data_IF_079799628307
#
_entry.id   IF_079799628307
#
_cell.length_a   1.000
_cell.length_b   1.000
_cell.length_c   1.000
_cell.angle_alpha   90.00
_cell.angle_beta   90.00
_cell.angle_gamma   90.00
#
_symmetry.space_group_name_H-M   'P 1'
#
loop_
_entity.id
_entity.type
_entity.pdbx_description
1 polymer ?
#
# COMPACT_ATOMS: atom_id res chain seq x y z
N UNK A 1 -46.14 -17.67 -9.92
CA UNK A 1 -45.53 -17.11 -8.62
C UNK A 1 -44.16 -16.69 -9.11
N UNK A 2 -43.11 -15.19 -9.42
CA UNK A 2 -42.57 -14.66 -9.41
C UNK A 2 -41.33 -15.40 -8.89
N UNK A 3 -40.29 -15.18 -9.67
CA UNK A 3 -38.63 -15.77 -9.27
C UNK A 3 -37.85 -14.56 -8.45
N UNK A 4 -38.04 -14.58 -7.39
CA UNK A 4 -37.45 -13.91 -6.29
C UNK A 4 -35.86 -14.00 -6.82
N UNK A 5 -34.64 -13.31 -7.41
CA UNK A 5 -33.44 -13.59 -7.86
C UNK A 5 -32.67 -12.79 -6.15
N UNK A 6 -32.27 -13.09 -5.23
CA UNK A 6 -32.01 -12.51 -4.40
C UNK A 6 -30.76 -11.94 -4.90
N UNK A 7 -30.74 -10.61 -5.44
CA UNK A 7 -29.39 -10.10 -5.35
C UNK A 7 -28.67 -9.98 -4.60
N UNK A 8 -27.85 -10.90 -3.86
CA UNK A 8 -26.60 -10.66 -3.03
C UNK A 8 -26.03 -9.27 -3.22
N UNK A 9 -26.58 -8.41 -2.57
CA UNK A 9 -25.72 -6.86 -2.56
C UNK A 9 -24.25 -7.82 -1.73
N UNK A 10 -23.21 -6.97 -2.53
CA UNK A 10 -22.13 -6.88 -1.85
C UNK A 10 -21.65 -6.05 -0.66
N UNK A 11 -21.58 -6.48 0.26
CA UNK A 11 -21.16 -5.53 1.42
C UNK A 11 -20.50 -4.47 1.21
N UNK A 12 -19.92 -3.43 0.30
CA UNK A 12 -19.18 -2.41 -0.24
C UNK A 12 -19.30 -1.55 0.97
N UNK A 13 -18.75 -1.81 1.76
CA UNK A 13 -18.25 -0.74 2.64
C UNK A 13 -17.01 0.17 2.80
N UNK A 14 -16.95 1.63 2.97
CA UNK A 14 -16.33 2.37 3.52
C UNK A 14 -14.71 1.60 3.69
N UNK A 15 -14.70 0.58 4.88
CA UNK A 15 -13.79 0.01 5.39
C UNK A 15 -13.18 -0.73 4.45
N UNK A 16 -14.16 -1.23 3.52
CA UNK A 16 -12.95 -2.57 2.39
C UNK A 16 -12.41 -1.43 1.43
N UNK A 17 -12.78 -0.65 1.10
CA UNK A 17 -13.05 -0.27 -0.05
C UNK A 17 -11.39 0.29 0.30
N UNK A 18 -11.23 1.22 1.54
CA UNK A 18 -10.23 1.77 2.19
C UNK A 18 -8.87 0.98 2.40
N UNK A 19 -9.34 -0.16 3.19
CA UNK A 19 -8.12 -1.35 3.68
C UNK A 19 -8.04 -1.95 1.95
N UNK A 20 -8.51 -2.28 0.89
CA UNK A 20 -7.93 -2.58 -0.32
C UNK A 20 -7.51 -1.88 -1.17
N UNK A 21 -7.37 -0.44 -1.01
CA UNK A 21 -6.91 0.61 -1.61
C UNK A 21 -5.36 1.02 -0.91
N UNK A 22 -5.22 0.90 0.29
CA UNK A 22 -3.96 1.03 1.39
C UNK A 22 -2.91 -0.55 0.91
N UNK A 23 -3.97 -1.82 0.64
CA UNK A 23 -3.16 -2.76 0.53
C UNK A 23 -2.69 -2.82 -0.92
N UNK A 24 -3.03 -2.35 -1.95
CA UNK A 24 -3.18 -2.62 -3.13
C UNK A 24 -2.04 -1.12 -3.88
N UNK A 25 -1.88 0.01 -3.11
CA UNK A 25 -1.10 0.54 -2.75
C UNK A 25 0.21 0.14 -2.69
N UNK A 26 0.17 -0.55 -1.55
CA UNK A 26 1.43 -1.03 -0.92
C UNK A 26 2.01 -2.31 -1.86
N UNK A 27 1.43 -2.92 -2.89
CA UNK A 27 1.25 -3.88 -3.60
C UNK A 27 2.33 -2.85 -5.12
N UNK A 28 1.60 -2.27 -5.26
CA UNK A 28 1.86 -1.38 -6.70
C UNK A 28 3.31 -0.73 -6.23
N UNK A 29 3.65 -0.66 -5.12
CA UNK A 29 4.80 0.02 -4.98
C UNK A 29 6.11 -1.36 -4.86
N UNK A 30 5.46 -2.49 -4.50
CA UNK A 30 6.21 -3.36 -4.57
C UNK A 30 6.69 -3.65 -6.21
N UNK A 31 5.93 -3.66 -7.00
CA UNK A 31 5.87 -3.70 -8.52
C UNK A 31 6.84 -2.63 -9.26
N UNK A 32 6.63 -1.41 -8.47
CA UNK A 32 7.37 -0.33 -8.74
C UNK A 32 8.71 -0.50 -8.70
N UNK A 33 9.15 -0.84 -7.59
CA UNK A 33 10.79 -1.30 -6.55
C UNK A 33 11.47 -2.76 -7.46
N UNK A 34 10.58 -3.72 -8.09
CA UNK A 34 10.96 -4.43 -8.96
C UNK A 34 11.93 -4.39 -10.36
N UNK A 35 10.96 -3.07 -11.37
CA UNK A 35 11.40 -2.55 -12.01
C UNK A 35 12.84 -1.75 -11.82
N UNK A 36 13.11 -1.42 -10.62
CA UNK A 36 14.73 -0.68 -10.46
C UNK A 36 15.76 -1.37 -11.61
N UNK A 37 15.93 -2.71 -10.99
CA UNK A 37 16.75 -3.43 -11.39
C UNK A 37 16.25 -3.88 -12.96
N UNK A 38 15.69 -3.81 -13.49
CA UNK A 38 15.34 -3.60 -15.43
C UNK A 38 15.81 -2.66 -15.79
N UNK A 39 16.11 -1.34 -15.68
CA UNK A 39 15.82 0.11 -15.92
C UNK A 39 16.90 -0.13 -17.17
N UNK A 40 18.14 -0.63 -16.87
CA UNK A 40 18.86 -0.67 -18.14
C UNK A 40 18.54 -1.70 -18.85
N UNK A 41 18.48 -2.99 -18.92
CA UNK A 41 17.92 -4.07 -19.86
C UNK A 41 16.76 -3.29 -20.51
N UNK A 42 15.64 -2.72 -20.06
CA UNK A 42 14.51 -2.60 -20.71
C UNK A 42 14.90 -1.21 -21.49
N UNK A 43 16.24 -0.39 -20.79
CA UNK A 43 16.39 0.75 -21.80
C UNK A 43 17.33 0.16 -23.35
N UNK A 44 18.10 -0.68 -23.54
CA UNK A 44 18.42 -1.34 -24.45
C UNK A 44 17.80 -2.12 -25.80
N UNK A 45 16.66 -2.30 -24.92
CA UNK A 45 15.68 -2.89 -25.94
C UNK A 45 14.07 -1.93 -26.38
N UNK A 46 14.17 -0.31 -25.99
CA UNK A 46 12.97 0.18 -26.11
C UNK A 46 11.90 0.02 -25.49
N UNK A 47 12.12 -0.30 -24.76
CA UNK A 47 10.64 -0.76 -23.80
C UNK A 47 10.68 0.53 -23.20
N UNK A 48 9.10 0.72 -22.91
CA UNK A 48 8.77 1.98 -22.54
C UNK A 48 8.43 1.82 -20.89
N UNK A 49 9.20 1.38 -19.76
CA UNK A 49 8.95 1.43 -18.51
C UNK A 49 8.93 3.06 -18.04
N UNK A 50 8.03 2.95 -17.20
CA UNK A 50 7.59 3.87 -15.95
C UNK A 50 8.97 4.46 -16.13
N UNK A 51 10.50 3.37 -15.38
CA UNK A 51 11.30 4.11 -14.66
C UNK A 51 12.45 4.30 -16.10
N UNK A 52 12.01 3.62 -17.13
CA UNK A 52 13.20 4.28 -17.92
C UNK A 52 13.11 5.52 -18.59
N UNK A 53 11.64 6.05 -18.47
CA UNK A 53 11.83 7.71 -18.91
C UNK A 53 11.97 8.68 -17.71
N UNK A 54 12.32 7.89 -16.21
CA UNK A 54 12.19 8.76 -15.52
C UNK A 54 13.44 8.35 -14.97
N UNK A 55 14.25 7.92 -14.76
CA UNK A 55 16.18 7.48 -14.54
C UNK A 55 15.45 6.88 -13.29
N UNK A 56 16.49 6.14 -12.23
CA UNK A 56 16.68 6.08 -11.07
C UNK A 56 16.65 7.00 -10.11
N UNK A 57 17.43 8.08 -10.37
CA UNK A 57 17.29 9.09 -9.11
C UNK A 57 15.61 9.78 -9.13
N UNK A 58 14.67 10.18 -10.18
CA UNK A 58 13.31 10.39 -10.07
C UNK A 58 12.56 9.47 -9.52
N UNK A 59 12.96 7.81 -10.36
CA UNK A 59 12.57 6.80 -9.61
C UNK A 59 12.14 6.91 -7.94
N UNK A 60 13.54 6.91 -7.34
CA UNK A 60 14.07 7.28 -5.68
C UNK A 60 12.86 8.19 -5.15
N UNK A 61 12.93 9.09 -5.89
CA UNK A 61 11.58 10.02 -5.55
C UNK A 61 11.04 9.72 -5.67
N UNK A 62 10.13 8.84 -6.49
CA UNK A 62 8.86 8.74 -6.53
C UNK A 62 8.38 7.58 -5.16
N UNK A 63 9.50 6.47 -4.94
CA UNK A 63 9.01 5.60 -3.86
C UNK A 63 9.08 6.66 -2.72
N UNK A 64 9.58 7.82 -2.13
CA UNK A 64 9.29 8.44 -1.24
C UNK A 64 8.43 9.00 -1.31
N UNK A 65 7.79 9.89 -2.37
CA UNK A 65 6.59 10.10 -2.43
C UNK A 65 5.24 9.41 -2.01
N UNK A 66 5.57 8.31 -2.41
CA UNK A 66 4.52 6.76 -2.44
C UNK A 66 4.35 6.76 -0.93
N UNK A 67 5.84 6.17 -0.49
CA UNK A 67 5.21 5.92 0.82
C UNK A 67 5.01 6.61 2.31
N UNK A 68 4.93 8.41 1.96
CA UNK A 68 4.64 9.26 2.57
C UNK A 68 3.14 9.17 1.87
N UNK A 69 2.83 9.32 0.88
CA UNK A 69 1.32 8.82 0.26
C UNK A 69 0.26 7.88 0.90
N UNK A 70 1.23 6.76 1.26
CA UNK A 70 0.78 5.78 2.25
C UNK A 70 0.12 5.91 3.79
N UNK A 71 1.54 6.37 4.03
CA UNK A 71 0.61 7.19 5.69
C UNK A 71 -0.33 8.30 5.64
N UNK A 72 -0.05 9.25 4.58
CA UNK A 72 -1.12 10.44 4.20
C UNK A 72 -2.48 9.53 4.29
N UNK A 73 -2.57 8.62 3.41
CA UNK A 73 -3.81 7.58 3.08
C UNK A 73 -4.30 7.20 4.36
N UNK A 74 -3.87 6.46 4.92
CA UNK A 74 -3.94 6.02 6.49
C UNK A 74 -4.51 6.66 7.23
N UNK A 75 -3.80 8.02 7.52
CA UNK A 75 -4.45 8.60 8.21
C UNK A 75 -5.91 9.42 8.39
N UNK A 76 -5.64 9.95 6.36
CA UNK A 76 -6.81 10.37 6.00
C UNK A 76 -8.26 9.53 5.79
N UNK A 77 -8.22 8.36 5.87
CA UNK A 77 -9.17 6.70 6.25
C UNK A 77 -9.52 6.62 7.49
N UNK A 78 -8.40 6.85 8.18
CA UNK A 78 -8.27 7.13 9.89
C UNK A 78 -9.51 8.00 10.27
N UNK A 79 -8.97 9.29 10.22
CA UNK A 79 -9.71 10.54 10.13
C UNK A 79 -11.35 10.90 10.37
N UNK A 80 -11.44 9.98 8.39
CA UNK A 80 -12.94 10.24 8.22
C UNK A 80 -13.75 9.35 8.14
N UNK A 81 -13.41 8.33 9.70
CA UNK A 81 -14.32 7.35 10.66
C UNK A 81 -14.64 6.04 9.09
N UNK A 82 -13.53 6.09 7.99
CA UNK A 82 -13.94 4.90 7.31
C UNK A 82 -13.11 4.19 8.08
N UNK A 83 -11.62 4.19 8.70
CA UNK A 83 -10.97 3.17 9.08
C UNK A 83 -10.84 3.64 10.73
N UNK A 84 -11.10 2.47 11.52
CA UNK A 84 -10.58 2.06 12.80
C UNK A 84 -9.91 2.89 13.19
N UNK A 85 -9.51 3.68 14.78
CA UNK A 85 -8.60 4.14 15.38
C UNK A 85 -7.35 2.97 15.50
N UNK A 86 -7.99 1.78 15.52
CA UNK A 86 -6.84 0.60 15.77
C UNK A 86 -6.45 0.22 14.67
N UNK A 87 -6.78 0.54 13.65
CA UNK A 87 -5.85 -0.02 12.72
C UNK A 87 -4.96 1.39 12.38
N UNK A 88 -5.19 2.77 12.61
CA UNK A 88 -3.76 4.02 12.35
C UNK A 88 -3.11 3.57 13.57
N UNK A 89 -3.38 3.15 14.69
CA UNK A 89 -2.28 2.85 15.93
C UNK A 89 -1.56 1.56 15.60
N UNK A 90 -1.76 0.44 14.94
CA UNK A 90 -1.21 -0.63 14.69
C UNK A 90 -0.14 -0.42 13.25
N UNK A 91 -0.92 0.20 12.02
CA UNK A 91 -0.12 0.49 10.89
C UNK A 91 0.86 1.71 11.14
N UNK A 92 0.87 2.56 11.88
CA UNK A 92 2.26 3.61 12.08
C UNK A 92 3.20 3.22 13.03
N UNK A 93 2.76 1.75 13.69
CA UNK A 93 3.93 1.35 14.04
C UNK A 93 5.04 0.74 12.95
N UNK A 94 4.81 0.72 11.35
CA UNK A 94 5.31 -0.09 10.45
C UNK A 94 6.21 0.66 9.97
N UNK A 95 6.09 2.31 10.38
CA UNK A 95 6.78 3.60 9.66
C UNK A 95 8.54 3.14 9.63
N UNK A 96 9.10 2.74 10.65
CA UNK A 96 10.29 2.37 10.74
C UNK A 96 10.41 1.93 9.55
N UNK A 97 9.73 0.85 9.24
CA UNK A 97 10.14 -0.15 8.22
C UNK A 97 10.02 0.79 6.78
N UNK A 98 8.92 2.00 6.64
CA UNK A 98 8.35 2.90 5.38
C UNK A 98 10.18 3.72 5.36
N UNK A 99 10.59 4.02 6.62
CA UNK A 99 11.90 4.59 6.60
C UNK A 99 12.68 3.69 5.39
N UNK A 100 12.81 2.60 6.16
CA UNK A 100 14.03 1.88 5.57
C UNK A 100 13.53 1.49 3.86
N UNK A 101 12.36 1.57 3.66
CA UNK A 101 12.08 1.28 2.51
C UNK A 101 13.01 2.86 1.36
N UNK A 102 12.78 4.06 2.04
CA UNK A 102 13.05 5.11 1.26
C UNK A 102 14.43 4.83 1.64
N UNK A 103 15.25 5.49 2.52
CA UNK A 103 16.67 5.01 2.59
C UNK A 103 17.27 4.08 2.00
N UNK A 104 16.78 2.99 1.86
CA UNK A 104 17.53 1.76 0.69
C UNK A 104 17.69 2.32 -0.17
N UNK A 105 16.04 2.76 -0.82
CA UNK A 105 16.20 2.91 -2.48
C UNK A 105 17.07 4.05 -2.64
N UNK A 106 16.78 5.36 -2.02
CA UNK A 106 17.93 6.58 -2.33
C UNK A 106 19.49 6.11 -2.10
N UNK A 107 19.74 5.52 -1.06
CA UNK A 107 21.08 5.08 -0.91
C UNK A 107 21.73 4.16 -2.38
N UNK A 108 20.82 3.54 -2.89
CA UNK A 108 21.39 1.75 -3.75
C UNK A 108 20.66 2.17 -4.97
N UNK A 109 19.96 3.64 -5.05
CA UNK A 109 18.94 3.81 -6.55
C UNK A 109 20.28 3.61 -7.75
N UNK A 110 21.43 3.90 -7.30
CA UNK A 110 22.53 4.00 -8.73
C UNK A 110 23.13 2.35 -8.63
N UNK A 111 23.09 1.58 -7.74
CA UNK A 111 23.88 0.14 -7.63
C UNK A 111 23.25 -0.82 -7.91
N UNK A 112 23.24 -1.52 -9.09
CA UNK A 112 22.34 -2.84 -9.37
C UNK A 112 22.46 -3.38 -8.80
N UNK A 113 23.06 -4.13 -7.69
CA UNK A 113 23.33 -5.32 -7.41
C UNK A 113 22.31 -4.69 -6.12
N UNK A 114 23.14 -3.90 -5.07
CA UNK A 114 21.97 -3.63 -3.95
C UNK A 114 20.31 -3.38 -4.25
N UNK A 115 20.42 -2.76 -5.12
CA UNK A 115 18.50 -2.15 -5.61
C UNK A 115 18.09 -2.96 -6.10
N UNK A 116 18.39 -4.41 -6.13
CA UNK A 116 17.34 -5.46 -6.64
C UNK A 116 16.49 -6.16 -5.22
N UNK A 117 17.73 -5.67 -3.99
CA UNK A 117 16.67 -6.05 -2.68
C UNK A 117 15.77 -4.80 -2.35
N UNK A 118 15.37 -3.78 -2.93
CA UNK A 118 14.82 -2.79 -2.67
C UNK A 118 12.89 -3.47 -2.86
N UNK A 119 12.65 -4.11 -3.89
CA UNK A 119 11.50 -5.03 -3.77
C UNK A 119 10.76 -5.57 -2.26
N UNK A 120 12.12 -6.57 -2.16
CA UNK A 120 12.05 -7.30 -0.70
C UNK A 120 11.63 -6.42 0.43
N UNK A 121 12.72 -5.34 0.71
CA UNK A 121 11.53 -4.13 1.45
C UNK A 121 10.77 -3.65 1.47
N UNK A 122 9.88 -3.80 0.23
CA UNK A 122 8.73 -3.33 0.18
C UNK A 122 7.77 -4.52 0.23
N UNK A 123 8.34 -5.62 0.33
CA UNK A 123 7.75 -6.75 0.21
C UNK A 123 7.58 -7.37 2.05
N UNK A 124 8.48 -6.47 2.74
CA UNK A 124 8.43 -6.71 4.14
C UNK A 124 7.42 -5.35 4.56
N UNK A 125 7.44 -4.62 4.36
CA UNK A 125 6.49 -3.48 4.36
C UNK A 125 5.01 -3.93 4.34
N UNK A 126 4.73 -4.28 3.45
CA UNK A 126 3.57 -4.80 2.21
C UNK A 126 2.87 -6.26 4.07
N UNK A 127 3.40 -6.80 3.90
CA UNK A 127 3.45 -7.88 4.47
C UNK A 127 2.85 -7.21 6.14
N UNK A 128 4.01 -6.46 6.77
CA UNK A 128 3.87 -5.67 8.20
C UNK A 128 2.34 -4.79 8.09
N UNK A 129 2.46 -3.95 6.81
CA UNK A 129 1.30 -3.20 7.09
C UNK A 129 0.23 -4.00 6.87
N UNK A 130 0.11 -4.89 6.15
CA UNK A 130 -1.09 -5.79 6.06
C UNK A 130 -1.37 -6.53 7.32
N UNK A 131 -0.77 -7.13 7.89
CA UNK A 131 -0.61 -7.96 9.20
C UNK A 131 -1.58 -6.50 9.81
N UNK A 132 -0.49 -5.87 10.29
CA UNK A 132 -1.36 -5.03 10.93
C UNK A 132 -2.81 -3.94 11.08
N UNK A 133 -2.92 -3.74 9.60
CA UNK A 133 -4.13 -3.44 9.44
C UNK A 133 -5.37 -4.91 9.33
N UNK A 134 -4.78 -6.25 9.40
CA UNK A 134 -5.92 -6.89 9.51
C UNK A 134 -6.60 -7.06 11.21
N UNK A 135 -4.75 -7.46 11.78
CA UNK A 135 -4.76 -7.09 13.41
C UNK A 135 -5.75 -6.01 14.25
N UNK A 136 -5.70 -4.79 13.56
CA UNK A 136 -6.44 -3.28 13.72
C UNK A 136 -7.72 -3.41 13.46
N UNK A 137 -8.50 -4.08 12.53
CA UNK A 137 -9.48 -4.46 12.12
C UNK A 137 -10.51 -5.47 13.19
N UNK A 138 -9.55 -6.58 13.75
CA UNK A 138 -9.94 -7.44 14.47
C UNK A 138 -10.21 -6.70 15.63
N UNK A 139 -9.32 -6.22 16.40
CA UNK A 139 -8.82 -5.42 17.77
C UNK A 139 -10.57 -4.35 17.76
N UNK A 140 -10.35 -3.87 16.44
CA UNK A 140 -11.95 -2.70 16.20
C UNK A 140 -12.82 -3.89 16.70
N UNK A 141 -13.14 -4.83 16.00
CA UNK A 141 -14.38 -5.23 16.46
C UNK A 141 -14.46 -5.81 17.80
N UNK A 142 -13.59 -6.25 18.65
CA UNK A 142 -13.72 -6.58 19.75
C UNK A 142 -13.94 -5.76 21.06
N UNK A 143 -12.97 -4.26 20.79
CA UNK A 143 -12.95 -3.11 21.74
C UNK A 143 -14.05 -2.61 21.64
N UNK A 144 -14.38 -2.30 20.16
CA UNK A 144 -15.49 -1.53 19.85
C UNK A 144 -16.66 -1.68 19.43
N UNK A 145 -17.73 -1.94 20.66
CA UNK A 145 -18.77 -2.57 20.40
C UNK A 145 -19.92 -1.97 19.50
N UNK A 146 -19.67 -0.24 19.01
CA UNK A 146 -20.22 0.65 18.40
C UNK A 146 -19.58 1.17 16.85
N UNK A 147 -18.44 0.26 16.06
CA UNK A 147 -17.65 0.20 14.89
C UNK A 147 -19.02 -0.14 13.97
N UNK A 148 -19.41 0.68 13.27
CA UNK A 148 -20.63 0.69 11.95
C UNK A 148 -20.41 0.97 11.00
N UNK A 149 -19.65 0.35 9.76
CA UNK A 149 -19.03 0.39 8.66
C UNK A 149 -19.68 0.80 8.08
N UNK A 150 -19.82 2.33 7.20
CA UNK A 150 -20.27 3.25 6.42
C UNK A 150 -20.74 1.89 5.01
N UNK A 151 -21.68 2.23 4.97
CA UNK A 151 -22.07 1.83 3.41
C UNK A 151 -22.18 2.40 2.01
N UNK A 152 -21.45 2.36 1.57
CA UNK A 152 -21.40 3.33 0.02
C UNK A 152 -21.90 2.87 -1.09
N UNK A 153 -22.51 1.47 -1.07
CA UNK A 153 -23.71 0.88 -2.20
C UNK A 153 -24.45 0.58 -1.76
N UNK A 154 -25.65 1.00 -2.06
CA UNK A 154 -27.03 0.44 -2.21
C UNK A 154 -27.63 -0.70 -3.38
#
# INVERSE_FOLDING_TARGET
>A
MGNNSSISYLPLTGTVLCASLLVGFTTSLILFCSHFHQVEEDTKVVKISPLVRLGTEKGSSVVKVAVTTLYSLLLTFGLSRDLPFTCIVLCLLTLPMGNRVISFVKENHEDKQSIFMAKYYCVRLHALFGASLAAGLVIAKFVCKRYIPRLVLY
#
